data_IF_817591179062
#
_entry.id   IF_817591179062
#
_cell.length_a   1.000
_cell.length_b   1.000
_cell.length_c   1.000
_cell.angle_alpha   90.00
_cell.angle_beta   90.00
_cell.angle_gamma   90.00
#
_symmetry.space_group_name_H-M   'P 1'
#
loop_
_entity.id
_entity.type
_entity.pdbx_description
1 polymer ?
#
# COMPACT_ATOMS: atom_id res chain seq x y z
N UNK A 1 -4.46 -1.86 0.29
CA UNK A 1 -3.86 -2.67 -0.63
C UNK A 1 -2.69 -3.11 -0.30
N UNK A 2 -1.65 -2.30 0.03
CA UNK A 2 -0.25 -2.78 0.82
C UNK A 2 -0.49 -4.29 1.72
N UNK A 3 -1.15 -4.12 2.55
CA UNK A 3 -1.52 -5.24 3.66
C UNK A 3 -2.02 -6.79 2.94
N UNK A 4 -3.22 -6.80 1.99
CA UNK A 4 -3.79 -7.97 0.98
C UNK A 4 -2.66 -8.49 -0.10
N UNK A 5 -1.87 -7.66 -0.31
CA UNK A 5 -0.42 -7.88 -1.14
C UNK A 5 0.92 -8.63 -0.28
N UNK A 6 0.74 -7.88 0.84
CA UNK A 6 1.82 -8.35 1.89
C UNK A 6 1.18 -10.40 2.24
N UNK A 7 0.29 -10.34 2.82
CA UNK A 7 -0.57 -11.51 2.97
C UNK A 7 -0.78 -12.36 1.37
N UNK A 8 -0.65 -12.01 -0.02
CA UNK A 8 -0.37 -13.19 -0.92
C UNK A 8 1.29 -13.45 -0.97
N UNK A 9 2.37 -12.29 -0.54
CA UNK A 9 3.73 -12.60 -0.56
C UNK A 9 3.81 -13.89 0.46
N UNK A 10 3.32 -13.66 1.98
CA UNK A 10 3.39 -14.66 2.84
C UNK A 10 2.25 -15.82 2.59
N UNK A 11 1.64 -15.78 1.58
CA UNK A 11 0.90 -17.28 1.13
C UNK A 11 1.57 -18.36 0.51
N UNK A 12 2.15 -17.55 -0.67
CA UNK A 12 3.42 -18.13 -1.56
C UNK A 12 4.72 -18.74 -0.96
N UNK A 13 5.06 -18.18 0.35
CA UNK A 13 5.81 -18.17 0.89
C UNK A 13 7.44 -17.70 0.03
N UNK A 14 8.33 -18.39 -0.32
CA UNK A 14 9.36 -18.42 -0.76
C UNK A 14 9.47 -17.42 -2.06
N UNK A 15 8.29 -18.61 -2.80
CA UNK A 15 8.80 -18.20 -4.22
C UNK A 15 7.32 -17.24 -4.09
N UNK A 16 6.50 -16.43 -3.07
CA UNK A 16 5.84 -14.89 -3.34
C UNK A 16 7.35 -13.94 -2.98
N UNK A 17 8.27 -14.26 -2.80
CA UNK A 17 9.14 -13.22 -3.01
C UNK A 17 10.22 -13.26 -3.99
N UNK A 18 10.22 -14.28 -4.93
CA UNK A 18 10.73 -14.01 -6.59
C UNK A 18 10.03 -13.64 -7.49
N UNK A 19 10.50 -12.82 -7.92
CA UNK A 19 10.14 -12.38 -9.42
C UNK A 19 9.59 -13.41 -10.61
N UNK A 20 9.40 -14.82 -10.40
CA UNK A 20 8.57 -15.66 -10.85
C UNK A 20 6.74 -15.31 -10.86
N UNK A 21 6.47 -14.94 -9.47
CA UNK A 21 5.50 -14.97 -9.13
C UNK A 21 5.19 -13.00 -9.14
N UNK A 22 3.94 -12.88 -9.39
CA UNK A 22 3.78 -11.16 -9.87
C UNK A 22 3.36 -10.90 -8.58
N UNK A 23 3.60 -11.16 -6.81
CA UNK A 23 2.76 -10.96 -5.76
C UNK A 23 3.95 -9.72 -5.21
N UNK A 24 4.90 -10.09 -5.35
CA UNK A 24 6.17 -9.05 -5.37
C UNK A 24 5.70 -7.86 -5.80
N UNK A 25 5.73 -7.75 -7.24
CA UNK A 25 5.12 -6.60 -8.01
C UNK A 25 3.97 -5.55 -7.33
N UNK A 26 3.02 -6.26 -6.84
CA UNK A 26 1.96 -5.99 -6.40
C UNK A 26 2.34 -5.04 -5.34
N UNK A 27 3.08 -5.54 -4.43
CA UNK A 27 3.25 -4.97 -3.04
C UNK A 27 4.26 -3.62 -3.61
N UNK A 28 5.11 -3.67 -4.33
CA UNK A 28 6.00 -2.73 -4.58
C UNK A 28 4.86 -1.35 -5.62
N UNK A 29 3.75 -1.85 -6.19
CA UNK A 29 2.90 -1.27 -6.98
C UNK A 29 2.08 -0.62 -5.75
N UNK A 30 1.50 -1.55 -5.00
CA UNK A 30 0.73 -1.25 -3.83
C UNK A 30 1.34 0.28 -3.01
N UNK A 31 2.38 -0.10 -2.63
CA UNK A 31 2.92 0.71 -1.60
C UNK A 31 3.25 2.21 -2.55
N UNK A 32 2.76 2.06 -3.46
CA UNK A 32 3.42 3.66 -4.36
C UNK A 32 1.92 4.59 -4.07
N UNK A 33 1.02 3.59 -3.79
CA UNK A 33 -0.36 4.71 -3.36
C UNK A 33 -0.53 5.13 -2.10
N UNK A 34 0.33 4.67 -0.89
CA UNK A 34 0.69 5.78 -0.24
C UNK A 34 1.17 6.20 0.19
N UNK A 35 1.49 7.29 -1.09
CA UNK A 35 2.88 8.43 -0.94
C UNK A 35 2.23 9.04 -2.32
N UNK A 36 2.48 7.95 -3.49
CA UNK A 36 2.08 9.31 -4.98
C UNK A 36 0.53 10.02 -4.78
N UNK A 37 0.68 11.20 -5.23
CA UNK A 37 -0.72 12.08 -5.29
C UNK A 37 -0.78 12.29 -3.97
N UNK A 38 -0.20 12.37 -2.61
CA UNK A 38 -0.55 12.83 -1.34
C UNK A 38 -0.63 11.84 -0.85
N UNK A 39 0.53 12.16 0.87
CA UNK A 39 0.81 10.54 1.40
C UNK A 39 -0.51 10.38 2.23
N UNK A 40 -0.38 9.04 3.07
CA UNK A 40 -1.75 9.01 3.54
C UNK A 40 -1.97 10.02 5.22
N UNK A 41 -0.78 10.36 5.18
CA UNK A 41 -0.81 11.46 5.99
C UNK A 41 -1.42 12.91 6.18
N UNK A 42 -1.09 12.86 5.03
CA UNK A 42 -1.79 14.97 4.33
C UNK A 42 -2.56 14.43 3.91
N UNK A 43 -3.35 13.44 3.08
CA UNK A 43 -4.82 12.92 2.86
C UNK A 43 -5.64 12.64 4.57
N UNK A 44 -5.07 12.12 5.34
CA UNK A 44 -5.69 12.03 7.11
C UNK A 44 -6.07 13.26 7.57
N UNK A 45 -4.76 14.00 7.49
CA UNK A 45 -4.78 15.68 8.18
C UNK A 45 -5.69 16.74 6.95
N UNK A 46 -5.49 16.67 5.98
CA UNK A 46 -6.84 17.47 4.61
C UNK A 46 -8.49 17.28 5.47
N UNK A 47 -8.86 15.33 5.41
CA UNK A 47 -9.89 14.76 5.94
C UNK A 47 -10.52 15.61 7.27
N UNK A 48 -9.46 15.11 8.21
CA UNK A 48 -9.65 15.87 9.35
C UNK A 48 -9.80 17.38 9.78
N UNK A 49 -9.29 18.35 8.65
CA UNK A 49 -9.47 19.89 8.54
C UNK A 49 -10.74 19.80 8.30
N UNK A 50 -11.20 19.21 7.22
CA UNK A 50 -12.52 19.40 6.48
C UNK A 50 -13.88 19.30 7.50
N UNK A 51 -13.41 17.75 8.25
CA UNK A 51 -14.36 17.47 9.30
C UNK A 51 -14.71 18.15 10.63
N UNK A 52 -13.29 18.97 10.68
CA UNK A 52 -13.35 19.80 12.06
C UNK A 52 -13.43 21.07 12.03
N UNK A 53 -13.37 21.66 10.50
CA UNK A 53 -14.02 22.81 10.34
C UNK A 53 -13.02 24.20 11.62
N UNK A 54 -12.32 24.62 11.18
CA UNK A 54 -11.45 26.16 11.04
C UNK A 54 -11.95 26.65 9.83
#
# INVERSE_FOLDING_TARGET
AVKVSLEAVQALGGAGYTKEWPVERLVRDAKLYDIGAGTNEIRRFLIGRELLGA
#
